data_IF_494912472587
#
_entry.id   IF_494912472587
#
_cell.length_a   1.000
_cell.length_b   1.000
_cell.length_c   1.000
_cell.angle_alpha   90.00
_cell.angle_beta   90.00
_cell.angle_gamma   90.00
#
_symmetry.space_group_name_H-M   'P 1'
#
loop_
_entity.id
_entity.type
_entity.pdbx_description
1 polymer ?
#
# COMPACT_ATOMS: atom_id res chain seq x y z
N UNK A 1 -10.08 17.02 3.99
CA UNK A 1 -9.25 16.03 3.15
C UNK A 1 -8.89 15.17 4.88
N UNK A 2 -8.70 14.12 4.83
CA UNK A 2 -8.47 13.25 6.06
C UNK A 2 -7.01 13.31 5.66
N UNK A 3 -6.22 13.65 6.95
CA UNK A 3 -4.89 13.91 7.20
C UNK A 3 -4.14 12.18 7.40
N UNK A 4 -4.96 11.55 7.28
CA UNK A 4 -4.02 10.26 7.13
C UNK A 4 -4.61 10.03 5.58
N UNK A 5 -5.49 10.37 5.29
CA UNK A 5 -5.59 9.94 3.65
C UNK A 5 -4.11 10.76 2.59
N UNK A 6 -3.93 12.00 3.24
CA UNK A 6 -3.18 13.03 2.71
C UNK A 6 -1.16 12.56 3.24
N UNK A 7 -1.49 11.94 4.04
CA UNK A 7 0.07 11.09 4.70
C UNK A 7 0.27 9.97 3.35
N UNK A 8 -0.53 9.00 3.50
CA UNK A 8 -1.02 7.87 2.04
C UNK A 8 -0.77 8.34 0.91
N UNK A 9 -1.41 9.86 0.34
CA UNK A 9 -1.19 10.06 -0.56
C UNK A 9 0.20 10.42 -1.13
N UNK A 10 0.43 11.27 0.42
CA UNK A 10 2.19 11.67 0.00
C UNK A 10 3.31 10.54 0.12
N UNK A 11 2.81 9.39 1.08
CA UNK A 11 3.74 8.60 0.77
C UNK A 11 3.82 7.63 -0.51
N UNK A 12 2.80 7.52 -1.00
CA UNK A 12 2.96 6.73 -2.74
C UNK A 12 3.59 6.91 -3.71
N UNK A 13 3.50 8.76 -3.68
CA UNK A 13 4.42 9.83 -4.24
C UNK A 13 6.16 9.29 -4.01
N UNK A 14 6.40 9.07 -2.73
CA UNK A 14 7.56 9.24 -2.91
C UNK A 14 8.11 7.62 -2.80
N UNK A 15 8.37 6.70 -3.90
CA UNK A 15 8.66 5.54 -3.70
C UNK A 15 10.37 5.14 -2.90
N UNK A 16 11.01 5.86 -3.30
CA UNK A 16 12.29 5.82 -3.05
C UNK A 16 12.91 6.30 -1.54
N UNK A 17 12.17 6.04 -0.58
CA UNK A 17 11.87 6.29 0.59
C UNK A 17 12.68 4.67 1.45
N UNK A 18 12.72 4.81 2.53
CA UNK A 18 13.19 3.22 2.84
C UNK A 18 12.02 2.45 3.29
N UNK A 19 12.10 1.22 3.09
CA UNK A 19 11.43 -0.12 3.50
C UNK A 19 10.79 0.27 5.15
N UNK A 20 11.91 1.24 6.05
CA UNK A 20 10.80 1.50 7.10
C UNK A 20 9.33 2.21 6.71
N UNK A 21 9.45 3.47 5.97
CA UNK A 21 8.80 4.69 5.43
C UNK A 21 7.56 3.99 4.78
N UNK A 22 7.73 2.90 3.86
CA UNK A 22 6.80 1.71 3.37
C UNK A 22 6.06 0.89 4.49
N UNK A 23 7.14 0.73 5.09
CA UNK A 23 6.03 -0.51 6.44
C UNK A 23 4.92 0.92 6.84
N UNK A 24 5.33 1.93 6.75
CA UNK A 24 4.15 2.53 7.56
C UNK A 24 3.15 2.79 6.36
N UNK A 25 3.35 3.02 5.23
CA UNK A 25 2.90 3.43 4.32
C UNK A 25 1.99 2.21 4.59
N UNK A 26 1.82 1.17 4.10
CA UNK A 26 1.44 0.17 4.66
C UNK A 26 -0.30 0.20 5.33
N UNK A 27 0.95 0.28 6.71
CA UNK A 27 -0.26 0.53 8.12
C UNK A 27 -1.09 1.65 7.87
N UNK A 28 -0.60 2.99 7.22
CA UNK A 28 -1.57 3.90 6.85
C UNK A 28 -3.08 2.90 6.03
N UNK A 29 -2.08 2.25 5.33
CA UNK A 29 -3.62 2.03 4.51
C UNK A 29 -4.40 0.87 5.38
N UNK A 30 -4.06 0.37 6.65
CA UNK A 30 -4.77 -0.98 6.71
C UNK A 30 -5.37 0.28 7.78
N UNK A 31 -5.28 1.01 8.68
CA UNK A 31 -6.09 2.26 9.37
C UNK A 31 -7.14 3.14 8.04
N UNK A 32 -6.86 3.68 7.30
CA UNK A 32 -7.95 3.83 5.84
C UNK A 32 -8.84 2.70 5.45
N UNK A 33 -8.51 1.87 5.25
CA UNK A 33 -9.99 0.71 5.19
C UNK A 33 -10.93 0.68 6.51
N UNK A 34 -10.42 1.13 7.56
CA UNK A 34 -11.38 1.34 8.85
C UNK A 34 -12.33 2.37 8.64
N UNK A 35 -11.85 3.28 8.59
CA UNK A 35 -12.26 5.00 8.34
C UNK A 35 -12.96 4.82 6.57
N UNK A 36 -12.25 4.00 5.52
CA UNK A 36 -12.68 3.86 4.25
C UNK A 36 -14.52 4.93 4.09
N UNK A 37 -15.35 3.52 5.08
CA UNK A 37 -16.87 4.16 5.31
C UNK A 37 -17.29 5.34 5.18
N UNK A 38 -16.05 6.54 6.13
CA UNK A 38 -16.51 7.30 6.46
C UNK A 38 -16.04 8.54 5.75
N UNK A 39 -15.10 8.19 4.62
CA UNK A 39 -14.42 8.96 3.39
C UNK A 39 -15.79 9.71 2.39
N UNK A 40 -15.54 10.95 2.03
CA UNK A 40 -16.31 11.79 0.87
C UNK A 40 -16.06 11.05 -0.24
N UNK A 41 -16.77 10.81 -1.21
CA UNK A 41 -16.68 10.19 -2.49
C UNK A 41 -15.30 11.03 -3.13
N UNK A 42 -14.86 11.82 -2.92
CA UNK A 42 -13.90 13.08 -3.98
C UNK A 42 -12.21 12.23 -2.98
N UNK A 43 -12.62 11.88 -1.20
CA UNK A 43 -11.65 11.23 -0.86
C UNK A 43 -11.62 9.84 -1.13
N UNK A 44 -12.37 8.97 -1.44
CA UNK A 44 -12.16 7.94 -2.02
C UNK A 44 -11.58 7.49 -3.50
N UNK A 45 -12.08 8.67 -4.22
CA UNK A 45 -11.45 8.92 -5.51
C UNK A 45 -9.85 9.65 -5.53
N UNK A 46 -9.56 10.04 -4.59
CA UNK A 46 -7.90 10.16 -3.96
C UNK A 46 -7.54 8.94 -3.77
N UNK A 47 -8.26 8.29 -2.71
CA UNK A 47 -7.64 7.18 -2.37
C UNK A 47 -7.27 5.74 -3.42
N UNK A 48 -8.11 5.63 -4.39
CA UNK A 48 -8.17 5.07 -5.49
C UNK A 48 -7.12 5.06 -6.46
N UNK A 49 -6.34 6.47 -6.63
CA UNK A 49 -5.76 6.88 -7.26
C UNK A 49 -4.41 6.61 -6.24
N UNK A 50 -4.23 7.08 -5.14
CA UNK A 50 -2.90 6.74 -4.71
C UNK A 50 -2.67 4.86 -4.11
N UNK A 51 -3.95 4.21 -4.35
CA UNK A 51 -4.06 2.90 -4.83
C UNK A 51 -3.47 2.00 -5.49
N UNK A 52 -4.01 3.18 -7.07
CA UNK A 52 -2.56 2.47 -8.26
C UNK A 52 -1.56 2.88 -8.40
N UNK A 53 -1.43 4.58 -7.90
CA UNK A 53 0.27 4.83 -7.83
C UNK A 53 1.01 3.38 -7.31
N UNK A 54 0.88 2.93 -6.07
CA UNK A 54 1.37 1.71 -5.02
C UNK A 54 1.10 0.85 -5.86
N UNK A 55 0.24 0.04 -6.62
CA UNK A 55 0.24 -1.31 -7.47
C UNK A 55 1.29 -0.75 -8.58
N UNK A 56 1.48 0.58 -9.58
CA UNK A 56 2.16 0.33 -10.21
C UNK A 56 3.66 0.29 -9.65
N UNK A 57 4.19 0.97 -8.72
CA UNK A 57 5.09 1.27 -7.71
C UNK A 57 5.46 0.03 -7.43
N UNK A 58 4.90 -1.29 -7.28
CA UNK A 58 4.98 -2.23 -5.98
C UNK A 58 6.07 -2.69 -6.32
N UNK A 59 7.25 -2.79 -7.30
CA UNK A 59 8.38 -3.66 -7.60
C UNK A 59 9.41 -3.01 -6.33
N UNK A 60 9.48 -1.24 -6.88
CA UNK A 60 10.18 -0.51 -5.93
C UNK A 60 10.06 -0.78 -4.68
N UNK A 61 8.65 -0.15 -4.63
CA UNK A 61 8.07 -0.62 -2.90
C UNK A 61 8.66 -1.85 -2.05
N UNK A 62 8.07 -3.07 -3.11
CA UNK A 62 8.45 -4.40 -2.59
C UNK A 62 10.12 -4.71 -2.55
N UNK A 63 10.89 -4.11 -2.88
CA UNK A 63 12.65 -4.44 -3.40
C UNK A 63 12.78 -3.98 -1.86
N UNK A 64 12.62 -2.49 -1.26
CA UNK A 64 12.93 -1.70 -0.41
C UNK A 64 12.60 -3.04 0.52
N UNK A 65 10.90 -2.77 0.86
CA UNK A 65 10.53 -3.55 2.14
C UNK A 65 11.16 -4.90 2.21
N UNK A 66 11.30 -5.61 1.50
CA UNK A 66 11.96 -7.05 1.18
C UNK A 66 13.54 -7.08 2.25
N UNK A 67 13.78 -5.78 2.05
CA UNK A 67 15.87 -5.85 2.92
C UNK A 67 14.87 -5.84 4.72
N UNK A 68 14.11 -5.72 4.51
CA UNK A 68 13.17 -5.28 6.31
C UNK A 68 12.44 -6.11 7.08
N UNK A 69 11.48 -6.94 5.89
CA UNK A 69 10.23 -7.63 6.31
C UNK A 69 10.39 -8.58 5.42
N UNK A 70 9.82 -10.02 5.91
CA UNK A 70 9.37 -10.80 4.93
C UNK A 70 7.82 -10.93 4.62
N UNK A 71 7.27 -10.31 3.43
CA UNK A 71 5.68 -9.99 3.36
C UNK A 71 4.69 -11.06 3.58
N UNK A 72 5.28 -12.34 3.14
CA UNK A 72 4.83 -13.61 3.27
C UNK A 72 4.59 -14.44 4.56
N UNK A 73 5.73 -13.51 5.47
CA UNK A 73 6.02 -14.77 6.70
C UNK A 73 5.11 -13.91 7.52
N UNK A 74 4.87 -12.47 7.35
CA UNK A 74 4.10 -11.34 8.12
C UNK A 74 2.80 -11.72 8.17
N UNK A 75 2.26 -11.94 6.56
CA UNK A 75 0.80 -12.88 6.37
C UNK A 75 0.27 -13.73 6.92
N UNK A 76 1.54 -14.82 6.90
CA UNK A 76 1.05 -15.52 7.52
C UNK A 76 0.86 -15.62 9.13
N UNK A 77 1.95 -15.09 10.05
CA UNK A 77 1.70 -14.78 10.95
C UNK A 77 0.46 -13.94 12.02
N UNK A 78 0.35 -12.96 10.84
CA UNK A 78 -0.88 -11.97 11.38
C UNK A 78 -2.43 -12.99 10.55
N UNK A 79 -2.47 -13.77 9.81
CA UNK A 79 -3.69 -14.02 9.08
C UNK A 79 -4.15 -12.80 7.98
N UNK A 80 -3.17 -12.29 7.58
CA UNK A 80 -3.96 -11.48 6.79
C UNK A 80 -5.21 -11.43 5.43
N UNK A 81 -6.00 -11.40 5.63
CA UNK A 81 -6.87 -11.68 4.67
C UNK A 81 -6.69 -10.97 3.13
N UNK A 82 -7.08 -11.26 2.18
CA UNK A 82 -6.88 -10.73 0.75
C UNK A 82 -7.36 -9.53 0.40
N UNK A 83 -8.13 -9.21 1.25
CA UNK A 83 -9.10 -7.77 0.66
C UNK A 83 -7.99 -6.65 1.74
N UNK A 84 -6.87 -6.90 2.28
CA UNK A 84 -5.69 -6.16 2.39
C UNK A 84 -4.70 -6.35 1.65
N UNK A 85 -5.42 -6.42 -0.17
CA UNK A 85 -4.44 -6.55 -0.96
C UNK A 85 -2.82 -5.48 -0.98
N UNK A 86 -2.47 -5.00 -0.24
CA UNK A 86 -1.54 -4.03 -0.39
C UNK A 86 -0.36 -5.04 0.92
N UNK A 87 -0.81 -5.27 1.64
CA UNK A 87 0.62 -6.47 1.97
C UNK A 87 0.22 -7.76 1.16
N UNK A 88 0.45 -8.00 0.18
CA UNK A 88 0.26 -8.83 -1.24
C UNK A 88 1.45 -8.23 -2.08
N UNK A 89 2.07 -7.31 -1.87
CA UNK A 89 2.69 -6.49 -2.84
C UNK A 89 3.77 -7.40 -3.73
N UNK A 90 4.53 -8.02 -2.64
CA UNK A 90 5.35 -9.44 -3.36
C UNK A 90 4.69 -10.02 -4.21
N UNK A 91 3.79 -9.79 -4.46
CA UNK A 91 3.14 -11.24 -5.29
C UNK A 91 2.44 -10.16 -6.47
N UNK A 92 2.59 -9.30 -6.45
CA UNK A 92 2.17 -7.68 -6.93
C UNK A 92 3.07 -7.19 -7.97
N UNK A 93 4.05 -7.29 -7.19
CA UNK A 93 5.70 -6.95 -7.53
C UNK A 93 6.39 -7.92 -9.12
N UNK A 94 5.60 -9.37 -9.25
CA UNK A 94 5.98 -10.40 -9.33
C UNK A 94 5.02 -10.71 -11.00
N UNK A 95 3.61 -10.26 -10.54
CA UNK A 95 2.69 -10.49 -11.86
C UNK A 95 3.24 -9.27 -12.69
N UNK A 96 3.48 -9.76 -14.39
CA UNK A 96 3.51 -8.90 -15.71
C UNK A 96 2.59 -7.66 -15.35
N UNK A 97 2.30 -6.51 -15.23
CA UNK A 97 1.54 -5.40 -15.26
C UNK A 97 1.62 -5.69 -16.53
N UNK A 98 -0.12 -6.47 -16.97
CA UNK A 98 -0.10 -6.17 -18.34
C UNK A 98 -0.68 -4.88 -18.47
N UNK A 99 0.09 -3.78 -19.25
CA UNK A 99 -0.21 -2.66 -19.68
C UNK A 99 -1.44 -3.39 -21.02
N UNK A 100 -3.27 -2.92 -20.78
CA UNK A 100 -4.05 -2.78 -21.79
C UNK A 100 -2.73 -0.82 -22.74
#
# INVERSE_FOLDING_TARGET
MNPLLKNYCVSVEFPDVSGAEHLEMLQMRDRLTEIEPQLTEEEKILLTKADRQLVENAHIVYQELSRFINLTEKRKAQFICPQRWWWYLDVLAVLPISCK
#
